data_IF_542232803930
#
_entry.id   IF_542232803930
#
_cell.length_a   1.000
_cell.length_b   1.000
_cell.length_c   1.000
_cell.angle_alpha   90.00
_cell.angle_beta   90.00
_cell.angle_gamma   90.00
#
_symmetry.space_group_name_H-M   'P 1'
#
loop_
_entity.id
_entity.type
_entity.pdbx_description
1 polymer ?
#
# COMPACT_ATOMS: atom_id res chain seq x y z
N UNK A 1 43.75 -10.30 29.23
CA UNK A 1 42.24 -9.25 28.53
C UNK A 1 42.07 -9.83 27.06
N UNK A 2 41.50 -10.41 26.63
CA UNK A 2 41.66 -10.74 25.38
C UNK A 2 40.00 -9.99 24.61
N UNK A 3 40.12 -9.51 23.36
CA UNK A 3 39.14 -8.63 22.98
C UNK A 3 38.24 -9.58 22.38
N UNK A 4 36.69 -9.47 22.73
CA UNK A 4 35.95 -9.94 21.82
C UNK A 4 35.27 -8.89 21.19
N UNK A 5 36.02 -9.85 19.33
CA UNK A 5 34.92 -9.13 18.39
C UNK A 5 33.68 -9.33 18.64
N UNK A 6 33.40 -7.82 18.78
CA UNK A 6 31.64 -7.80 18.37
C UNK A 6 31.66 -8.07 16.48
N UNK A 7 30.73 -9.70 15.80
CA UNK A 7 30.57 -9.54 14.94
C UNK A 7 29.68 -8.29 14.80
N UNK A 8 29.15 -8.23 13.25
CA UNK A 8 28.58 -7.37 13.08
C UNK A 8 26.94 -7.38 13.66
N UNK A 9 26.42 -6.20 13.87
CA UNK A 9 25.00 -6.29 14.73
C UNK A 9 24.26 -6.52 13.81
N UNK A 10 23.50 -7.88 13.74
CA UNK A 10 22.94 -7.95 12.40
C UNK A 10 21.96 -6.81 12.80
N UNK A 11 21.39 -6.16 11.38
CA UNK A 11 20.43 -5.21 11.38
C UNK A 11 19.47 -5.50 11.27
N UNK A 12 18.51 -5.19 12.17
CA UNK A 12 17.07 -5.57 12.18
C UNK A 12 16.67 -4.72 10.69
N UNK A 13 16.54 -6.31 9.96
CA UNK A 13 15.69 -5.62 8.83
C UNK A 13 14.50 -5.34 9.01
N UNK A 14 14.80 -3.63 8.98
CA UNK A 14 13.01 -3.15 9.47
C UNK A 14 11.98 -3.92 8.80
N UNK A 15 10.87 -4.26 9.00
CA UNK A 15 9.60 -4.79 8.21
C UNK A 15 9.72 -4.02 6.98
N UNK A 16 9.69 -4.46 6.16
CA UNK A 16 9.47 -3.69 4.26
C UNK A 16 7.95 -2.70 4.68
N UNK A 17 8.16 -1.80 4.36
CA UNK A 17 7.03 -0.64 5.10
C UNK A 17 6.07 -0.33 2.97
N UNK A 18 5.14 -0.19 3.80
CA UNK A 18 4.05 0.44 2.57
C UNK A 18 4.28 2.13 2.79
N UNK A 19 4.65 2.49 1.90
CA UNK A 19 5.08 4.37 2.04
C UNK A 19 3.67 5.00 1.39
N UNK A 20 2.95 5.31 2.73
CA UNK A 20 1.59 6.40 2.82
C UNK A 20 2.12 7.60 1.06
N UNK A 21 1.38 7.90 -0.13
CA UNK A 21 1.93 8.89 -0.71
C UNK A 21 1.58 10.01 -0.22
N UNK A 22 0.91 10.40 0.61
CA UNK A 22 0.50 11.79 1.46
C UNK A 22 1.02 12.15 2.80
N UNK A 23 1.10 11.27 3.47
CA UNK A 23 2.28 11.77 4.47
C UNK A 23 3.84 11.55 4.61
N UNK A 24 4.16 10.55 3.23
CA UNK A 24 5.09 9.88 3.47
C UNK A 24 5.78 9.41 4.26
N UNK A 25 4.99 8.42 5.09
CA UNK A 25 5.21 7.70 6.21
C UNK A 25 5.07 6.18 5.90
N UNK A 26 6.30 5.58 6.04
CA UNK A 26 6.33 4.20 6.00
C UNK A 26 5.21 3.36 7.30
N UNK A 27 3.95 2.47 6.52
CA UNK A 27 3.29 1.74 7.38
C UNK A 27 3.41 0.28 7.20
N UNK A 28 3.21 -0.60 8.68
CA UNK A 28 3.70 -1.59 8.30
C UNK A 28 1.64 -2.61 8.92
N UNK A 29 1.37 -3.24 7.93
CA UNK A 29 0.03 -3.64 7.63
C UNK A 29 -1.40 -3.00 8.46
N UNK A 30 -1.02 -1.55 7.40
CA UNK A 30 -2.64 -0.59 8.05
C UNK A 30 -3.42 -1.47 7.82
N UNK A 31 -4.70 -1.15 8.20
CA UNK A 31 -6.03 -1.03 8.30
C UNK A 31 -6.66 -0.61 6.64
N UNK A 32 -6.14 0.78 6.13
CA UNK A 32 -6.24 1.51 5.16
C UNK A 32 -5.16 2.31 4.85
N UNK A 33 -5.50 2.00 3.02
CA UNK A 33 -4.47 2.91 2.52
C UNK A 33 -4.91 3.88 1.36
N UNK A 34 -4.70 5.26 1.61
CA UNK A 34 -5.28 6.28 0.66
C UNK A 34 -4.12 6.29 -0.75
N UNK A 35 -4.74 6.11 -1.90
CA UNK A 35 -3.56 5.96 -2.95
C UNK A 35 -3.17 7.37 -3.39
N UNK A 36 -4.83 8.00 -3.86
CA UNK A 36 -4.08 9.34 -4.10
C UNK A 36 -4.16 10.60 -3.58
N UNK A 37 -4.15 10.44 -2.37
CA UNK A 37 -3.73 11.91 -1.25
C UNK A 37 -5.47 12.64 -1.52
N UNK A 38 -6.13 12.12 -0.49
CA UNK A 38 -7.60 13.30 -0.11
C UNK A 38 -7.10 14.72 -0.69
N UNK A 39 -8.29 15.12 -1.70
CA UNK A 39 -9.38 14.41 -1.57
C UNK A 39 -9.33 13.10 -2.95
N UNK A 40 -8.64 12.26 -2.83
CA UNK A 40 -8.73 10.89 -3.77
C UNK A 40 -9.64 10.09 -3.73
N UNK A 41 -10.23 10.14 -4.91
CA UNK A 41 -11.26 9.56 -5.33
C UNK A 41 -10.95 7.86 -4.90
N UNK A 42 -9.68 7.34 -4.75
CA UNK A 42 -9.82 5.97 -4.29
C UNK A 42 -8.86 5.63 -2.92
N UNK A 43 -9.66 5.12 -2.14
CA UNK A 43 -8.84 4.59 -0.71
C UNK A 43 -9.52 2.98 -0.69
N UNK A 44 -8.44 2.19 -0.25
CA UNK A 44 -8.10 1.22 0.00
C UNK A 44 -8.47 0.95 1.43
N UNK A 45 -9.56 0.75 2.01
CA UNK A 45 -9.97 0.14 3.28
C UNK A 45 -10.44 -1.51 3.65
N UNK A 46 -10.18 -1.28 4.82
CA UNK A 46 -10.83 -2.71 5.59
C UNK A 46 -9.97 -3.88 5.28
N UNK A 47 -8.45 -3.34 5.09
CA UNK A 47 -7.52 -4.53 5.03
C UNK A 47 -6.83 -5.26 6.07
N UNK A 48 -7.02 -6.77 5.93
CA UNK A 48 -6.40 -7.75 6.55
C UNK A 48 -5.42 -8.43 5.71
N UNK A 49 -4.43 -8.44 6.78
CA UNK A 49 -3.10 -8.98 6.06
C UNK A 49 -3.36 -10.14 6.77
N UNK A 50 -2.77 -11.46 5.64
CA UNK A 50 -2.46 -12.75 6.27
C UNK A 50 -1.01 -12.91 6.20
N UNK A 51 -0.15 -12.26 5.42
CA UNK A 51 1.41 -11.98 5.56
C UNK A 51 2.00 -10.90 5.80
N UNK A 52 3.13 -10.98 6.03
CA UNK A 52 4.10 -9.26 5.58
C UNK A 52 5.81 -9.90 5.87
N UNK A 53 6.25 -9.91 4.78
CA UNK A 53 7.88 -10.14 4.90
C UNK A 53 8.10 -9.04 3.28
N UNK A 54 9.20 -9.33 2.69
CA UNK A 54 9.31 -9.21 1.69
C UNK A 54 8.29 -8.97 0.15
N UNK A 55 7.27 -9.84 0.50
CA UNK A 55 6.25 -9.80 -0.36
C UNK A 55 4.42 -10.01 0.82
N UNK A 56 4.13 -9.39 0.78
CA UNK A 56 3.06 -9.15 1.85
C UNK A 56 1.31 -9.46 0.97
N UNK A 57 0.22 -10.09 1.77
CA UNK A 57 -0.39 -10.84 0.76
C UNK A 57 -2.04 -10.53 2.05
N UNK A 58 -2.95 -9.57 1.52
CA UNK A 58 -4.34 -9.52 2.18
C UNK A 58 -5.27 -9.22 1.44
N UNK A 59 -6.18 -9.03 1.85
CA UNK A 59 -7.62 -8.61 1.46
C UNK A 59 -8.18 -7.32 2.05
N UNK A 60 -9.35 -6.67 1.35
CA UNK A 60 -9.29 -5.58 1.71
C UNK A 60 -10.68 -5.20 0.65
N UNK A 61 -10.95 -3.66 0.62
CA UNK A 61 -11.98 -3.24 -0.65
C UNK A 61 -11.31 -2.16 -0.78
N UNK A 62 -11.47 -1.63 -2.35
CA UNK A 62 -11.28 -0.78 -3.16
C UNK A 62 -12.47 0.09 -2.97
N UNK A 63 -12.34 1.23 -2.59
CA UNK A 63 -13.42 2.47 -2.31
C UNK A 63 -13.35 3.32 -3.18
N UNK A 64 -14.16 3.08 -4.34
CA UNK A 64 -13.85 4.65 -5.54
C UNK A 64 -15.12 5.44 -5.52
N UNK A 65 -14.75 6.84 -4.97
CA UNK A 65 -15.91 7.55 -5.33
C UNK A 65 -15.90 7.90 -6.63
N UNK A 66 -17.42 7.61 -6.70
CA UNK A 66 -18.06 7.99 -8.15
C UNK A 66 -19.14 9.20 -8.51
N UNK A 67 -18.78 10.13 -7.31
CA UNK A 67 -19.49 11.24 -6.81
C UNK A 67 -19.26 12.56 -8.11
N UNK A 68 -20.27 13.25 -8.84
CA UNK A 68 -19.94 14.16 -9.08
C UNK A 68 -21.44 15.57 -9.22
N UNK A 69 -20.33 16.45 -9.10
CA UNK A 69 -19.21 16.46 -8.81
C UNK A 69 -18.35 16.64 -7.37
N UNK A 70 -17.23 15.49 -7.15
CA UNK A 70 -16.22 15.46 -6.57
C UNK A 70 -16.39 15.74 -4.53
N UNK A 71 -16.34 17.60 -5.32
CA UNK A 71 -16.57 18.66 -4.29
C UNK A 71 -17.39 18.66 -3.52
N UNK A 72 -18.42 17.92 -3.76
CA UNK A 72 -20.15 17.61 -2.97
C UNK A 72 -20.27 16.43 -1.92
N UNK A 73 -18.86 15.85 -2.12
CA UNK A 73 -19.21 13.78 -2.05
C UNK A 73 -18.83 13.90 0.04
N UNK A 74 -19.56 13.14 0.56
CA UNK A 74 -19.79 12.76 1.79
C UNK A 74 -18.96 11.51 1.99
N UNK A 75 -18.66 10.71 2.94
CA UNK A 75 -18.03 9.26 3.14
C UNK A 75 -19.21 8.05 2.73
N UNK A 76 -20.34 8.31 2.44
CA UNK A 76 -21.98 7.68 1.58
C UNK A 76 -21.68 7.42 0.40
N UNK A 77 -20.67 7.73 -0.48
CA UNK A 77 -20.95 8.07 -2.11
C UNK A 77 -19.72 7.02 -2.20
N UNK A 78 -18.92 5.70 -1.22
CA UNK A 78 -18.32 5.03 -2.28
C UNK A 78 -18.85 3.94 -2.39
N UNK A 79 -18.43 3.49 -3.76
CA UNK A 79 -18.80 2.26 -4.26
C UNK A 79 -17.49 1.39 -4.10
N UNK A 80 -17.95 0.10 -3.44
CA UNK A 80 -17.18 -0.52 -2.51
C UNK A 80 -16.45 -2.03 -3.56
N UNK A 81 -15.33 -2.09 -3.79
CA UNK A 81 -15.14 -3.46 -4.72
C UNK A 81 -14.29 -4.51 -4.18
N UNK A 82 -14.83 -5.60 -3.47
CA UNK A 82 -13.57 -6.14 -3.09
C UNK A 82 -12.51 -6.70 -3.31
N UNK A 83 -11.32 -6.81 -2.86
CA UNK A 83 -9.69 -7.02 -3.44
C UNK A 83 -9.10 -8.08 -2.53
N UNK A 84 -8.60 -8.82 -3.67
CA UNK A 84 -6.59 -9.17 -2.63
C UNK A 84 -5.87 -8.73 -3.08
N UNK A 85 -5.52 -8.22 -2.11
CA UNK A 85 -3.67 -7.25 -2.01
C UNK A 85 -2.60 -8.03 -1.98
N UNK A 86 -1.45 -7.79 -2.95
CA UNK A 86 -0.16 -8.66 -3.10
C UNK A 86 0.63 -6.90 -3.03
N UNK A 87 1.46 -6.95 -2.09
CA UNK A 87 2.45 -5.87 -2.15
C UNK A 87 3.62 -6.97 -2.49
N UNK A 88 4.81 -6.19 -2.97
CA UNK A 88 6.17 -7.12 -3.47
C UNK A 88 6.82 -6.15 -3.96
N UNK A 89 7.71 -6.93 -4.59
CA UNK A 89 9.02 -5.72 -4.93
C UNK A 89 10.11 -4.99 -3.99
N UNK A 90 9.88 -5.62 -3.01
CA UNK A 90 10.88 -4.72 -1.81
C UNK A 90 12.46 -3.87 -2.46
N UNK A 91 11.96 -2.98 -1.93
CA UNK A 91 13.56 -2.02 -2.17
C UNK A 91 14.04 -1.04 -1.38
N UNK A 92 14.92 -0.92 -1.50
CA UNK A 92 15.74 0.20 -0.18
C UNK A 92 14.66 1.36 -0.68
N UNK A 93 14.43 1.80 0.73
CA UNK A 93 13.88 3.29 0.47
C UNK A 93 14.72 4.22 0.53
N UNK A 94 14.55 5.24 -0.46
CA UNK A 94 15.65 6.46 -0.39
C UNK A 94 15.83 7.38 0.88
N UNK A 95 16.93 7.93 1.58
CA UNK A 95 16.79 8.77 2.52
C UNK A 95 16.73 7.51 4.15
N UNK A 96 16.43 6.50 3.86
CA UNK A 96 15.80 5.90 5.26
C UNK A 96 16.44 4.14 5.22
N UNK A 97 18.10 4.87 5.78
CA UNK A 97 18.73 3.73 5.81
C UNK A 97 18.36 2.60 6.68
N UNK A 98 18.59 1.32 5.81
CA UNK A 98 18.84 0.11 6.74
C UNK A 98 17.04 -0.38 6.12
N UNK A 99 15.86 0.81 5.93
CA UNK A 99 14.63 0.45 5.89
C UNK A 99 13.99 0.10 3.85
N UNK A 100 13.26 -1.20 4.07
CA UNK A 100 12.84 -1.31 2.76
C UNK A 100 11.74 -0.83 2.67
N UNK A 101 10.78 -0.58 1.62
CA UNK A 101 9.26 -0.16 0.98
C UNK A 101 9.00 -1.01 -0.11
N UNK A 102 7.50 -1.85 -0.04
CA UNK A 102 7.20 -1.91 -1.26
C UNK A 102 6.84 -0.97 -2.36
N UNK A 103 7.61 -1.50 -3.76
CA UNK A 103 7.63 -0.59 -4.89
C UNK A 103 6.26 -1.05 -5.97
N UNK A 104 6.25 -2.04 -5.37
CA UNK A 104 4.30 -2.86 -6.15
C UNK A 104 3.51 -3.09 -5.54
N UNK A 105 2.09 -2.83 -5.85
CA UNK A 105 1.15 -3.29 -5.51
C UNK A 105 -0.02 -3.90 -6.35
N UNK A 106 -0.48 -5.10 -6.41
CA UNK A 106 -1.04 -5.73 -7.02
C UNK A 106 -2.39 -5.85 -6.39
N UNK A 107 -3.76 -5.25 -7.06
CA UNK A 107 -5.04 -5.37 -7.18
C UNK A 107 -5.55 -7.03 -7.80
N UNK A 108 -6.40 -8.10 -7.11
CA UNK A 108 -6.93 -9.16 -7.90
C UNK A 108 -8.65 -8.49 -7.70
N UNK A 109 -9.50 -8.14 -8.47
CA UNK A 109 -10.98 -8.18 -8.14
C UNK A 109 -11.39 -9.52 -7.80
N UNK A 110 -12.08 -9.83 -7.04
CA UNK A 110 -12.76 -11.31 -6.86
C UNK A 110 -14.07 -11.02 -6.91
N UNK A 111 -14.67 -10.15 -7.11
CA UNK A 111 -16.52 -10.16 -7.88
C UNK A 111 -16.32 -8.59 -8.83
N UNK A 112 -17.29 -7.67 -8.56
CA UNK A 112 -17.53 -6.05 -9.33
C UNK A 112 -16.41 -5.90 -9.20
N UNK A 113 -15.86 -5.10 -9.85
CA UNK A 113 -14.82 -4.28 -10.29
C UNK A 113 -15.43 -2.78 -10.87
N UNK A 114 -14.65 -1.51 -11.04
CA UNK A 114 -14.79 -0.58 -11.61
C UNK A 114 -15.10 -0.58 -13.24
N UNK A 115 -16.18 -0.15 -14.02
CA UNK A 115 -15.69 -0.36 -15.54
C UNK A 115 -14.45 0.02 -15.97
N UNK A 116 -14.26 -0.85 -17.11
CA UNK A 116 -13.04 -0.58 -17.58
C UNK A 116 -11.68 -0.92 -17.08
N UNK A 117 -11.95 -1.19 -15.59
CA UNK A 117 -10.77 -2.25 -14.77
C UNK A 117 -10.49 -3.44 -15.40
N UNK A 118 -8.85 -3.85 -15.39
CA UNK A 118 -8.68 -5.00 -15.83
C UNK A 118 -9.32 -6.13 -14.16
N UNK A 119 -9.13 -7.23 -14.16
CA UNK A 119 -9.16 -8.32 -13.44
C UNK A 119 -8.22 -8.18 -11.69
N UNK A 120 -7.33 -7.98 -12.65
CA UNK A 120 -5.76 -7.40 -12.08
C UNK A 120 -5.57 -6.49 -12.60
N UNK A 121 -4.91 -5.50 -11.66
CA UNK A 121 -4.42 -4.40 -11.63
C UNK A 121 -2.92 -3.87 -10.74
N UNK A 122 -1.67 -3.54 -11.33
CA UNK A 122 -0.72 -3.68 -10.82
C UNK A 122 -0.68 -1.87 -10.69
N UNK A 123 0.05 -1.28 -9.37
CA UNK A 123 0.73 0.38 -9.36
C UNK A 123 1.71 -0.24 -9.02
N UNK A 124 2.59 1.23 -9.68
CA UNK A 124 4.51 1.68 -9.00
C UNK A 124 3.85 2.47 -8.02
N UNK A 125 4.22 1.79 -6.26
CA UNK A 125 4.39 2.42 -5.35
C UNK A 125 5.69 3.58 -5.00
N UNK A 126 6.30 4.34 -3.87
CA UNK A 126 4.41 5.17 -4.24
C UNK A 126 4.11 5.98 -5.13
N UNK A 127 2.55 5.69 -5.00
CA UNK A 127 2.13 6.49 -6.15
C UNK A 127 2.15 7.40 -6.02
N UNK A 128 2.34 8.12 -7.97
CA UNK A 128 2.63 9.30 -8.00
C UNK A 128 1.94 9.87 -9.12
N UNK A 129 0.86 10.67 -8.84
CA UNK A 129 -0.52 11.31 -9.56
C UNK A 129 0.32 11.65 -11.19
N UNK A 130 -0.12 11.08 -12.36
CA UNK A 130 1.18 11.87 -13.32
C UNK A 130 0.64 13.43 -13.57
N UNK A 131 1.43 14.03 -12.99
CA UNK A 131 1.41 15.87 -13.42
C UNK A 131 1.04 15.82 -15.11
#
# INVERSE_FOLDING_TARGET
>A
AGPASAGPAAASSGQVVLVNPCSFRGQVRPAAYDIGCMPSSELVGGLTWTSWRSVAFGSGRLEVNNCTPSSKCGPSKYTKYPILVVLWRAAAWPKHPGQEYFSRMTWIFTGKRPAHTPVTLTITLPYKPLT
#
